data_IF_910438352354
#
_entry.id   IF_910438352354
#
_cell.length_a   1.000
_cell.length_b   1.000
_cell.length_c   1.000
_cell.angle_alpha   90.00
_cell.angle_beta   90.00
_cell.angle_gamma   90.00
#
_symmetry.space_group_name_H-M   'P 1'
#
loop_
_entity.id
_entity.type
_entity.pdbx_description
1 polymer ?
#
# COMPACT_ATOMS: atom_id res chain seq x y z
N UNK A 1 -6.12 -19.36 -4.35
CA UNK A 1 -6.40 -19.18 -3.15
C UNK A 1 -6.33 -20.39 -2.47
N UNK A 2 -5.08 -20.42 -1.73
CA UNK A 2 -4.83 -22.04 -1.58
C UNK A 2 -3.87 -22.13 0.23
N UNK A 3 -4.34 -20.52 0.45
CA UNK A 3 -3.65 -20.49 1.99
C UNK A 3 -4.27 -21.16 3.06
N UNK A 4 -5.35 -21.90 3.11
CA UNK A 4 -5.52 -22.18 4.50
C UNK A 4 -6.45 -23.47 4.36
N UNK A 5 -5.63 -24.76 3.80
CA UNK A 5 -5.68 -26.06 4.17
C UNK A 5 -5.55 -26.78 5.59
N UNK A 6 -6.15 -26.25 6.35
CA UNK A 6 -5.98 -26.67 7.49
C UNK A 6 -7.47 -26.71 8.62
N UNK A 7 -7.64 -27.34 9.85
CA UNK A 7 -8.66 -26.76 10.61
C UNK A 7 -8.34 -25.28 11.62
N UNK A 8 -9.42 -24.78 10.89
CA UNK A 8 -9.49 -23.07 11.84
C UNK A 8 -10.60 -23.52 13.22
N UNK A 9 -9.47 -23.14 14.16
CA UNK A 9 -10.13 -23.11 15.50
C UNK A 9 -10.02 -21.70 16.06
N UNK A 10 -11.54 -21.15 16.42
CA UNK A 10 -11.23 -20.34 17.13
C UNK A 10 -10.99 -20.13 18.64
N UNK A 11 -10.14 -19.45 18.90
CA UNK A 11 -9.68 -19.58 20.54
C UNK A 11 -10.44 -18.37 21.07
N UNK A 12 -10.67 -18.66 22.29
CA UNK A 12 -11.45 -17.29 23.14
C UNK A 12 -10.00 -16.72 23.73
N UNK A 13 -10.11 -15.15 23.79
CA UNK A 13 -9.04 -13.93 24.24
C UNK A 13 -8.84 -14.58 25.37
N UNK A 14 -9.50 -14.89 26.30
CA UNK A 14 -8.89 -15.33 27.64
C UNK A 14 -7.92 -16.65 27.79
N UNK A 15 -7.64 -16.95 26.72
CA UNK A 15 -6.28 -17.73 26.56
C UNK A 15 -5.31 -17.50 26.06
N UNK A 16 -5.11 -16.39 25.45
CA UNK A 16 -3.80 -15.30 24.72
C UNK A 16 -2.78 -15.51 25.32
N UNK A 17 -3.22 -15.14 26.62
CA UNK A 17 -1.57 -14.59 27.54
C UNK A 17 -1.01 -16.74 27.72
N UNK A 18 -2.40 -17.39 28.18
CA UNK A 18 -1.30 -18.32 27.88
C UNK A 18 -0.29 -19.23 26.97
N UNK A 19 -1.59 -18.95 25.61
CA UNK A 19 -0.68 -18.96 24.21
C UNK A 19 0.44 -18.41 24.08
N UNK A 20 0.48 -16.73 24.19
CA UNK A 20 1.99 -16.62 24.45
C UNK A 20 3.15 -17.10 24.50
N UNK A 21 2.47 -17.53 25.73
CA UNK A 21 3.91 -18.39 27.17
C UNK A 21 4.38 -19.82 26.51
N UNK A 22 3.32 -19.78 25.23
CA UNK A 22 3.92 -21.39 24.99
C UNK A 22 4.75 -21.93 24.16
N UNK A 23 6.13 -22.62 24.09
CA UNK A 23 6.91 -22.55 23.26
C UNK A 23 6.63 -22.57 21.76
N UNK A 24 7.98 -22.03 20.77
CA UNK A 24 7.38 -22.08 19.52
C UNK A 24 7.47 -23.26 18.93
N UNK A 25 7.62 -24.65 19.52
CA UNK A 25 7.56 -26.00 18.69
C UNK A 25 6.34 -26.38 18.90
N UNK A 26 5.27 -25.38 19.35
CA UNK A 26 3.58 -26.09 19.17
C UNK A 26 3.05 -24.71 19.05
N UNK A 27 3.19 -24.04 19.06
CA UNK A 27 2.78 -22.22 18.81
C UNK A 27 3.85 -21.48 17.96
N UNK A 28 3.99 -21.47 16.64
CA UNK A 28 4.88 -20.71 16.22
C UNK A 28 4.04 -19.24 15.98
N UNK A 29 3.87 -18.48 16.48
CA UNK A 29 3.65 -16.41 16.24
C UNK A 29 3.96 -16.04 15.37
N UNK A 30 5.13 -16.41 15.67
CA UNK A 30 6.06 -15.16 13.93
C UNK A 30 5.51 -16.21 12.98
N UNK A 31 5.64 -17.69 12.65
CA UNK A 31 5.14 -18.35 11.15
C UNK A 31 3.63 -17.75 10.80
N UNK A 32 3.09 -17.76 11.99
CA UNK A 32 1.28 -17.47 12.23
C UNK A 32 1.03 -16.51 12.03
N UNK A 33 2.09 -15.58 12.09
CA UNK A 33 1.80 -13.80 11.60
C UNK A 33 2.31 -13.91 10.05
N UNK A 34 3.09 -14.36 9.58
CA UNK A 34 3.82 -14.41 8.30
C UNK A 34 2.55 -15.26 7.52
N UNK A 35 2.11 -16.44 7.70
CA UNK A 35 0.51 -16.81 7.20
C UNK A 35 -0.51 -16.10 7.14
N UNK A 36 -0.53 -15.45 8.22
CA UNK A 36 -2.00 -14.94 8.51
C UNK A 36 -1.80 -13.36 7.62
N UNK A 37 -0.60 -12.62 8.08
CA UNK A 37 0.48 -11.52 6.69
C UNK A 37 0.46 -11.69 5.52
N UNK A 38 0.21 -13.17 4.51
CA UNK A 38 0.37 -13.32 3.54
C UNK A 38 1.85 -13.61 3.13
N UNK A 39 2.66 -13.53 4.19
CA UNK A 39 4.63 -13.18 4.12
C UNK A 39 5.07 -13.83 2.99
N UNK A 40 4.42 -15.22 2.15
CA UNK A 40 4.49 -15.23 0.80
C UNK A 40 4.64 -14.13 -0.49
N UNK A 41 3.51 -13.47 0.11
CA UNK A 41 3.32 -12.62 -1.45
C UNK A 41 4.03 -11.26 -1.05
N UNK A 42 4.69 -11.10 0.49
CA UNK A 42 5.03 -9.44 1.17
C UNK A 42 6.91 -9.53 0.90
N UNK A 43 7.36 -10.62 1.09
CA UNK A 43 8.53 -11.21 0.60
C UNK A 43 9.51 -10.30 1.43
N UNK A 44 8.96 -9.26 2.28
CA UNK A 44 9.87 -8.27 2.91
C UNK A 44 9.36 -8.25 4.42
N UNK A 45 10.62 -8.04 5.22
CA UNK A 45 10.98 -8.09 6.43
C UNK A 45 10.14 -6.55 6.87
N UNK A 46 9.20 -6.63 6.90
CA UNK A 46 7.64 -5.42 7.43
C UNK A 46 8.33 -4.45 8.33
N UNK A 47 8.98 -4.93 9.28
CA UNK A 47 9.50 -4.43 11.11
C UNK A 47 10.88 -3.32 10.15
N UNK A 48 11.31 -3.94 9.32
CA UNK A 48 12.63 -3.55 8.79
C UNK A 48 12.30 -1.95 8.04
N UNK A 49 11.56 -2.08 7.00
CA UNK A 49 11.08 -1.40 6.12
C UNK A 49 10.54 -0.42 6.67
N UNK A 50 9.50 -0.78 8.10
CA UNK A 50 8.54 0.35 8.78
C UNK A 50 9.59 0.85 9.88
N UNK A 51 10.34 0.50 10.16
CA UNK A 51 11.18 1.11 11.07
C UNK A 51 11.97 2.29 10.20
N UNK A 52 12.84 1.55 8.83
CA UNK A 52 13.39 2.49 8.14
C UNK A 52 12.75 3.83 7.63
N UNK A 53 11.68 3.15 6.88
CA UNK A 53 10.25 4.10 6.75
C UNK A 53 9.95 5.33 7.46
N UNK A 54 9.85 5.23 9.19
CA UNK A 54 9.56 5.86 10.14
C UNK A 54 10.82 6.52 10.93
N UNK A 55 12.08 6.08 10.16
CA UNK A 55 13.10 7.39 10.29
C UNK A 55 13.70 8.10 9.75
N UNK A 56 13.16 7.45 8.09
CA UNK A 56 13.03 9.07 7.08
C UNK A 56 11.99 10.10 7.25
N UNK A 57 10.76 9.29 7.59
CA UNK A 57 9.58 10.13 7.56
C UNK A 57 9.65 11.18 8.78
N UNK A 58 9.65 10.21 10.01
CA UNK A 58 9.32 11.02 11.26
C UNK A 58 10.75 11.28 11.85
N UNK A 59 12.06 10.94 11.95
CA UNK A 59 13.36 11.67 11.59
C UNK A 59 14.13 10.07 13.29
N UNK A 60 15.16 10.58 13.43
CA UNK A 60 15.56 9.75 14.88
C UNK A 60 15.33 10.42 16.15
N UNK A 61 14.45 10.00 16.77
CA UNK A 61 13.57 10.72 17.55
C UNK A 61 14.90 10.23 18.71
N UNK A 62 15.25 10.89 19.27
CA UNK A 62 16.18 10.71 20.99
C UNK A 62 14.79 11.64 21.86
N UNK A 63 14.29 12.40 21.59
CA UNK A 63 13.85 13.07 22.33
C UNK A 63 11.49 13.24 21.91
N UNK A 64 10.84 13.26 22.97
CA UNK A 64 9.40 13.84 22.38
C UNK A 64 9.34 15.08 21.67
N UNK A 65 8.14 14.77 20.16
CA UNK A 65 8.13 15.55 19.31
C UNK A 65 6.87 15.48 19.27
N UNK A 66 5.66 16.74 18.78
CA UNK A 66 4.75 16.74 18.39
C UNK A 66 5.00 16.86 16.77
N UNK A 67 4.15 15.35 16.06
CA UNK A 67 3.74 15.56 14.76
C UNK A 67 2.31 15.19 14.32
N UNK A 68 2.00 15.76 13.12
CA UNK A 68 0.94 15.75 12.20
C UNK A 68 1.17 14.45 11.90
N UNK A 69 0.17 13.58 12.10
CA UNK A 69 0.04 12.04 11.80
C UNK A 69 -0.26 12.02 10.35
N UNK A 70 -1.26 12.33 10.07
CA UNK A 70 -2.45 12.27 8.57
C UNK A 70 -1.45 12.73 7.25
N UNK A 71 -0.72 13.76 7.62
CA UNK A 71 0.05 14.02 6.33
C UNK A 71 1.26 13.00 6.17
N UNK A 72 1.73 12.16 7.16
CA UNK A 72 3.12 11.68 7.30
C UNK A 72 3.04 10.08 6.51
N UNK A 73 1.55 9.83 7.04
CA UNK A 73 1.34 7.80 7.07
C UNK A 73 1.02 7.84 5.69
N UNK A 74 0.54 8.68 4.69
CA UNK A 74 0.78 8.41 2.92
C UNK A 74 1.78 7.84 2.44
N UNK A 75 2.99 8.36 2.83
CA UNK A 75 4.46 7.96 2.30
C UNK A 75 4.93 7.36 2.84
N UNK A 76 5.15 7.17 4.60
CA UNK A 76 4.81 5.92 5.13
C UNK A 76 4.58 4.52 4.32
N UNK A 77 3.21 4.52 4.35
CA UNK A 77 2.45 3.53 3.88
C UNK A 77 3.17 2.98 2.14
N UNK A 78 2.94 4.42 1.87
CA UNK A 78 3.34 3.90 0.32
C UNK A 78 5.29 3.33 0.08
N UNK A 79 5.63 3.84 0.89
CA UNK A 79 7.37 3.17 0.84
C UNK A 79 7.28 1.70 1.53
N UNK A 80 6.42 1.45 2.54
CA UNK A 80 6.42 0.23 3.36
C UNK A 80 5.85 -0.36 2.27
N UNK A 81 4.66 -0.59 1.73
CA UNK A 81 3.51 -1.27 1.01
C UNK A 81 3.89 -1.13 -0.87
N UNK A 82 4.23 0.08 -1.20
CA UNK A 82 4.78 0.19 -2.33
C UNK A 82 5.63 -1.02 -3.22
N UNK A 83 6.69 -1.78 -2.45
CA UNK A 83 6.79 -2.97 -3.02
C UNK A 83 5.87 -4.11 -3.16
N UNK A 84 5.03 -4.28 -2.27
CA UNK A 84 3.91 -5.54 -2.41
C UNK A 84 2.90 -5.30 -4.00
N UNK A 85 2.88 -4.17 -4.11
CA UNK A 85 1.90 -3.78 -5.38
C UNK A 85 2.64 -3.27 -6.29
N UNK A 86 4.05 -2.45 -6.12
CA UNK A 86 4.73 -2.40 -7.43
C UNK A 86 5.87 -3.10 -7.89
N UNK A 87 6.32 -4.05 -7.36
CA UNK A 87 7.47 -4.60 -7.44
C UNK A 87 8.59 -3.53 -7.20
N UNK A 88 10.02 -4.65 -7.32
CA UNK A 88 10.88 -3.80 -6.33
C UNK A 88 11.56 -2.61 -7.56
N UNK A 89 11.50 -3.43 -8.60
CA UNK A 89 12.05 -1.81 -9.95
C UNK A 89 11.19 -0.93 -9.87
N UNK A 90 10.01 -0.69 -9.58
CA UNK A 90 9.36 0.55 -9.57
C UNK A 90 9.02 1.10 -8.00
N UNK A 91 9.39 0.61 -6.97
CA UNK A 91 9.85 0.92 -5.87
C UNK A 91 10.68 1.05 -5.20
N UNK A 92 11.77 1.00 -6.27
CA UNK A 92 13.01 1.81 -6.00
C UNK A 92 13.34 3.11 -6.36
N UNK A 93 12.06 3.46 -7.27
CA UNK A 93 11.87 4.67 -7.75
C UNK A 93 11.48 5.53 -6.82
N UNK A 94 12.44 6.77 -6.56
CA UNK A 94 11.35 8.04 -5.28
C UNK A 94 10.31 8.50 -6.13
N UNK A 95 10.40 8.69 -7.35
CA UNK A 95 9.47 9.47 -7.89
C UNK A 95 8.51 8.74 -8.30
N UNK A 96 8.20 7.27 -8.50
CA UNK A 96 6.78 6.42 -8.55
C UNK A 96 6.09 7.06 -7.07
N UNK A 97 6.91 6.58 -6.16
CA UNK A 97 6.02 6.84 -4.80
C UNK A 97 5.18 8.19 -4.77
N UNK A 98 6.55 9.37 -5.01
CA UNK A 98 5.34 10.64 -5.17
C UNK A 98 4.35 10.77 -6.20
N UNK A 99 4.55 10.42 -7.57
CA UNK A 99 3.59 10.02 -8.34
C UNK A 99 2.32 9.30 -7.95
N UNK A 100 2.30 8.51 -7.05
CA UNK A 100 1.48 7.65 -6.40
C UNK A 100 0.68 8.50 -5.41
N UNK A 101 1.60 9.01 -4.62
CA UNK A 101 0.81 10.11 -3.39
C UNK A 101 0.09 11.20 -4.62
N UNK A 102 0.60 11.77 -5.08
CA UNK A 102 -0.01 13.25 -5.64
C UNK A 102 -1.18 12.48 -6.44
N UNK A 103 -0.99 11.40 -7.47
CA UNK A 103 -2.63 10.93 -8.09
C UNK A 103 -3.22 10.78 -6.99
N UNK A 104 -2.97 10.35 -5.75
CA UNK A 104 -4.05 9.93 -4.83
C UNK A 104 -4.54 11.50 -4.37
N UNK A 105 -3.85 12.35 -3.89
CA UNK A 105 -4.42 13.47 -3.52
C UNK A 105 -5.32 14.25 -4.27
N UNK A 106 -4.60 14.05 -5.81
CA UNK A 106 -5.69 14.85 -6.76
C UNK A 106 -6.59 13.71 -7.24
N UNK A 107 -7.20 12.82 -7.07
CA UNK A 107 -7.98 12.63 -6.86
C UNK A 107 -9.25 12.58 -6.16
N UNK A 108 -8.36 12.27 -4.65
CA UNK A 108 -9.79 12.73 -4.04
C UNK A 108 -9.91 13.74 -3.86
N UNK A 109 -9.11 14.98 -3.93
CA UNK A 109 -9.58 16.85 -4.11
C UNK A 109 -10.52 16.70 -4.96
N UNK A 110 -10.19 16.46 -6.32
CA UNK A 110 -10.71 16.32 -7.53
C UNK A 110 -12.45 16.22 -7.65
N UNK A 111 -12.10 14.41 -6.90
CA UNK A 111 -13.42 13.88 -7.05
C UNK A 111 -14.17 14.47 -5.97
N UNK A 112 -13.78 15.08 -4.74
CA UNK A 112 -14.58 15.67 -3.99
C UNK A 112 -15.12 17.17 -4.18
N UNK A 113 -14.31 17.93 -5.09
CA UNK A 113 -15.08 18.77 -5.69
C UNK A 113 -16.06 18.60 -6.43
N UNK A 114 -15.71 17.80 -7.31
CA UNK A 114 -17.17 17.13 -8.10
C UNK A 114 -18.03 16.57 -7.66
N UNK A 115 -18.29 15.99 -6.38
CA UNK A 115 -19.50 15.14 -5.83
C UNK A 115 -20.11 16.68 -5.29
N UNK A 116 -19.54 17.44 -5.21
CA UNK A 116 -20.24 19.01 -4.60
C UNK A 116 -21.11 19.63 -5.45
N UNK A 117 -20.83 19.30 -6.76
CA UNK A 117 -21.38 19.64 -8.29
C UNK A 117 -22.45 19.24 -8.74
N UNK A 118 -23.45 20.05 -9.13
CA UNK A 118 -24.62 18.80 -9.54
C UNK A 118 -24.22 17.95 -10.72
N UNK A 119 -24.99 16.80 -11.39
CA UNK A 119 -24.41 16.22 -12.39
C UNK A 119 -24.30 16.66 -13.72
N UNK A 120 -24.61 17.81 -14.06
CA UNK A 120 -25.14 18.66 -15.41
C UNK A 120 -23.97 19.52 -15.49
N UNK A 121 -23.72 20.19 -14.32
CA UNK A 121 -22.48 21.03 -14.72
C UNK A 121 -21.18 20.52 -14.21
N UNK A 122 -21.46 19.10 -14.14
CA UNK A 122 -19.91 18.07 -14.07
C UNK A 122 -18.93 17.98 -15.34
N UNK A 123 -19.58 18.74 -16.59
CA UNK A 123 -18.82 17.82 -17.87
C UNK A 123 -18.46 19.47 -18.05
N UNK A 124 -18.59 20.87 -17.49
CA UNK A 124 -17.67 22.02 -17.58
C UNK A 124 -17.52 22.32 -16.23
N UNK A 125 -17.41 21.95 -15.41
CA UNK A 125 -16.46 21.80 -13.70
C UNK A 125 -15.32 21.66 -14.21
N UNK A 126 -15.40 20.51 -14.75
CA UNK A 126 -14.19 19.89 -14.56
C UNK A 126 -13.12 20.98 -15.37
N UNK A 127 -13.52 21.41 -16.00
CA UNK A 127 -12.63 22.67 -16.57
C UNK A 127 -11.68 23.79 -15.59
N UNK A 128 -12.58 23.86 -14.64
CA UNK A 128 -12.30 24.36 -13.45
C UNK A 128 -11.54 24.02 -12.65
N UNK A 129 -11.23 23.10 -12.01
CA UNK A 129 -10.66 22.01 -11.34
C UNK A 129 -9.77 21.44 -11.39
N UNK A 130 -8.72 22.36 -10.89
CA UNK A 130 -6.94 21.95 -11.19
C UNK A 130 -6.78 20.89 -11.04
N UNK A 131 -7.33 19.69 -10.36
CA UNK A 131 -6.88 18.23 -9.59
C UNK A 131 -7.02 17.86 -10.43
N UNK A 132 -7.85 18.12 -11.93
CA UNK A 132 -8.50 16.69 -12.75
C UNK A 132 -7.37 17.34 -13.73
N UNK A 133 -7.24 18.04 -14.08
CA UNK A 133 -5.83 18.32 -15.02
C UNK A 133 -4.45 17.39 -14.60
N UNK A 134 -4.31 17.88 -13.18
CA UNK A 134 -2.91 17.22 -12.00
C UNK A 134 -3.04 15.70 -12.81
N UNK A 135 -4.09 15.17 -12.43
CA UNK A 135 -4.35 13.87 -12.57
C UNK A 135 -3.89 13.10 -13.84
N UNK A 136 -4.12 13.65 -14.77
CA UNK A 136 -3.67 13.57 -16.41
C UNK A 136 -2.12 13.36 -16.50
N UNK A 137 -1.56 15.03 -15.40
CA UNK A 137 -0.13 15.18 -15.81
C UNK A 137 0.68 13.66 -14.63
N UNK A 138 0.31 13.54 -13.74
CA UNK A 138 0.54 12.04 -12.87
C UNK A 138 -0.11 11.09 -13.59
N UNK A 139 -0.45 10.86 -14.56
CA UNK A 139 -0.66 9.58 -15.28
C UNK A 139 0.34 9.99 -16.39
N UNK A 140 0.73 10.85 -17.03
CA UNK A 140 1.57 11.23 -18.30
C UNK A 140 3.16 10.36 -17.57
N UNK A 141 3.43 10.96 -16.40
CA UNK A 141 4.51 10.62 -15.61
C UNK A 141 4.68 9.21 -14.66
N UNK A 142 3.82 8.43 -15.13
CA UNK A 142 3.39 7.30 -14.45
C UNK A 142 3.72 6.38 -15.43
N UNK A 143 3.27 6.54 -16.57
CA UNK A 143 3.61 5.90 -17.95
C UNK A 143 5.28 6.16 -18.10
N UNK A 144 5.70 7.48 -18.13
CA UNK A 144 7.18 7.63 -18.39
C UNK A 144 8.02 6.34 -17.25
N UNK A 145 7.70 6.43 -16.31
CA UNK A 145 8.31 5.32 -15.37
C UNK A 145 8.11 3.84 -15.78
N UNK A 146 6.52 3.29 -15.92
CA UNK A 146 6.04 2.14 -15.59
C UNK A 146 5.92 1.23 -16.88
N UNK A 147 5.66 2.11 -18.11
CA UNK A 147 5.87 1.39 -19.42
C UNK A 147 7.01 0.63 -19.08
N UNK A 148 8.45 0.97 -19.50
CA UNK A 148 9.81 0.84 -19.44
C UNK A 148 10.30 -0.40 -18.36
N UNK A 149 9.21 -0.76 -17.37
CA UNK A 149 9.19 -1.72 -16.33
C UNK A 149 8.67 -3.06 -16.75
N UNK A 150 7.23 -2.28 -17.74
CA UNK A 150 6.23 -3.31 -17.45
C UNK A 150 6.73 -4.14 -19.39
N UNK A 151 7.58 -3.34 -19.95
CA UNK A 151 8.00 -3.77 -21.18
C UNK A 151 9.21 -4.74 -21.12
N UNK A 152 10.14 -4.87 -20.35
CA UNK A 152 11.08 -5.07 -19.81
C UNK A 152 10.63 -6.98 -19.57
N UNK A 153 9.28 -6.84 -18.62
CA UNK A 153 8.91 -7.66 -18.16
C UNK A 153 8.65 -8.60 -19.23
N UNK A 154 7.44 -8.54 -19.90
CA UNK A 154 6.69 -8.71 -21.21
C UNK A 154 7.90 -9.29 -21.92
N UNK A 155 9.06 -8.75 -22.05
CA UNK A 155 9.99 -9.40 -23.13
C UNK A 155 10.53 -10.53 -22.29
N UNK A 156 10.86 -10.26 -20.88
CA UNK A 156 11.57 -11.45 -20.43
C UNK A 156 10.06 -12.88 -20.48
N UNK A 157 9.28 -12.36 -20.22
CA UNK A 157 8.14 -13.57 -20.34
C UNK A 157 8.70 -14.76 -21.47
N UNK A 158 9.10 -14.09 -22.22
CA UNK A 158 9.39 -14.88 -24.16
C UNK A 158 10.52 -15.51 -23.65
N UNK A 159 11.71 -15.48 -22.42
CA UNK A 159 12.29 -16.69 -22.39
C UNK A 159 11.82 -17.78 -21.24
N UNK A 160 12.57 -18.77 -21.43
CA UNK A 160 12.02 -19.90 -20.78
C UNK A 160 12.24 -20.25 -19.33
N UNK A 161 13.64 -19.50 -19.42
CA UNK A 161 14.12 -19.47 -17.54
C UNK A 161 13.51 -18.09 -16.94
N UNK A 162 12.79 -17.59 -17.47
CA UNK A 162 12.30 -16.55 -16.35
C UNK A 162 11.19 -16.57 -15.71
N UNK A 163 11.78 -16.41 -14.20
CA UNK A 163 10.93 -16.57 -12.87
C UNK A 163 10.13 -15.37 -13.23
N UNK A 164 8.98 -15.85 -13.39
CA UNK A 164 7.75 -14.68 -13.24
C UNK A 164 7.53 -14.25 -11.23
N UNK A 165 7.60 -13.00 -11.34
CA UNK A 165 7.37 -12.41 -10.23
C UNK A 165 6.40 -12.65 -9.78
N UNK A 166 6.18 -12.47 -8.47
CA UNK A 166 5.25 -12.61 -7.57
C UNK A 166 4.60 -11.00 -7.28
N UNK A 167 4.23 -10.25 -7.78
CA UNK A 167 3.91 -9.10 -7.65
C UNK A 167 2.54 -8.78 -8.44
N UNK A 168 2.01 -7.15 -7.96
CA UNK A 168 1.26 -6.77 -8.98
C UNK A 168 1.10 -6.47 -10.25
N UNK A 169 2.46 -6.09 -10.61
CA UNK A 169 2.27 -6.15 -12.23
C UNK A 169 2.16 -7.62 -12.59
N UNK A 170 3.22 -8.16 -11.87
CA UNK A 170 2.69 -9.77 -13.08
C UNK A 170 1.51 -10.05 -13.45
N UNK A 171 0.66 -10.15 -11.97
CA UNK A 171 -0.38 -10.60 -11.52
C UNK A 171 -1.73 -9.75 -12.77
N UNK A 172 -1.70 -8.40 -13.04
CA UNK A 172 -2.19 -7.92 -14.00
C UNK A 172 -1.78 -8.16 -15.15
N UNK A 173 -0.52 -8.29 -15.53
CA UNK A 173 0.01 -8.79 -17.32
C UNK A 173 -0.79 -10.24 -17.57
N UNK A 174 -0.61 -11.13 -16.20
CA UNK A 174 -1.46 -12.45 -16.44
C UNK A 174 -2.55 -12.59 -16.70
N UNK A 175 -3.61 -11.61 -16.20
CA UNK A 175 -4.71 -11.49 -16.38
C UNK A 175 -5.37 -10.82 -17.35
N UNK A 176 -4.56 -9.74 -18.07
CA UNK A 176 -4.41 -8.50 -19.37
C UNK A 176 -4.21 -9.77 -20.54
N UNK A 177 -3.14 -10.58 -20.78
CA UNK A 177 -2.86 -11.85 -21.52
C UNK A 177 -4.21 -12.42 -21.47
N UNK A 178 -4.76 -13.34 -20.77
CA UNK A 178 -5.65 -14.34 -20.80
C UNK A 178 -7.15 -13.38 -21.56
N UNK A 179 -7.35 -12.12 -21.45
CA UNK A 179 -8.21 -10.91 -21.97
C UNK A 179 -8.22 -10.72 -23.80
N UNK A 180 -6.62 -10.62 -24.14
CA UNK A 180 -6.06 -10.28 -25.13
C UNK A 180 -4.72 -9.43 -25.56
N UNK A 181 -4.55 -8.26 -26.25
CA UNK A 181 -3.30 -7.72 -26.20
C UNK A 181 -3.31 -7.01 -24.97
N UNK A 182 -2.07 -6.95 -24.42
CA UNK A 182 -2.05 -5.83 -23.68
C UNK A 182 -2.09 -4.60 -24.18
N UNK A 183 -2.33 -4.35 -23.15
CA UNK A 183 -2.89 -2.54 -23.20
C UNK A 183 -1.71 -2.04 -22.02
N UNK A 184 -0.70 -1.14 -22.23
CA UNK A 184 0.27 -0.89 -21.77
C UNK A 184 -0.26 0.69 -20.66
N UNK A 185 -1.15 1.05 -21.10
CA UNK A 185 -1.84 2.27 -20.26
C UNK A 185 -2.51 1.38 -19.35
N UNK A 186 -3.82 0.32 -19.34
CA UNK A 186 -4.38 -0.09 -18.86
C UNK A 186 -3.68 -0.53 -17.38
N UNK A 187 -2.49 -1.37 -17.93
CA UNK A 187 -1.38 -1.86 -16.81
C UNK A 187 -0.99 -0.88 -15.45
N UNK A 188 -0.55 0.47 -16.22
CA UNK A 188 -0.04 1.31 -15.20
C UNK A 188 -1.23 2.24 -14.91
N UNK A 189 -2.76 2.35 -14.94
CA UNK A 189 -3.58 2.48 -14.42
C UNK A 189 -4.21 1.66 -13.14
N UNK A 190 -3.85 0.40 -13.80
CA UNK A 190 -3.76 -0.71 -12.87
C UNK A 190 -3.02 -0.60 -11.39
N UNK A 191 -1.88 -0.41 -11.44
CA UNK A 191 -0.52 -0.18 -10.73
C UNK A 191 -0.97 1.48 -9.77
N UNK A 192 -1.43 2.51 -10.26
CA UNK A 192 -2.31 3.40 -10.17
C UNK A 192 -3.06 3.42 -8.70
N UNK A 193 -4.45 2.36 -9.41
CA UNK A 193 -5.51 2.29 -8.50
C UNK A 193 -5.29 0.92 -7.55
N UNK A 194 -4.35 0.25 -7.69
CA UNK A 194 -3.87 -0.39 -6.22
C UNK A 194 -2.94 0.45 -5.35
N UNK A 195 -2.36 1.06 -5.73
CA UNK A 195 -1.26 2.13 -4.97
C UNK A 195 -2.78 3.01 -4.49
N UNK A 196 -3.26 3.52 -4.99
CA UNK A 196 -4.99 4.55 -4.37
C UNK A 196 -5.60 3.66 -3.62
N UNK A 197 -5.62 2.56 -3.71
CA UNK A 197 -6.27 1.66 -2.75
C UNK A 197 -5.68 1.18 -1.59
N UNK A 198 -4.66 0.78 -1.73
CA UNK A 198 -3.15 0.61 -0.75
C UNK A 198 -3.49 1.40 0.56
N UNK A 199 -3.06 2.59 -0.24
CA UNK A 199 -2.17 3.94 0.57
C UNK A 199 -3.39 4.66 1.65
N UNK A 200 -4.26 4.81 0.71
CA UNK A 200 -6.02 5.41 0.97
C UNK A 200 -6.25 4.99 2.25
N UNK A 201 -6.55 3.47 1.96
CA UNK A 201 -7.16 2.99 3.19
C UNK A 201 -6.67 2.97 4.38
N UNK A 202 -5.17 2.21 4.51
CA UNK A 202 -4.26 1.99 5.26
C UNK A 202 -3.87 3.06 5.71
N UNK A 203 -4.04 4.62 5.33
CA UNK A 203 -3.48 5.47 5.80
C UNK A 203 -4.79 5.94 6.78
N UNK A 204 -5.87 6.06 6.38
CA UNK A 204 -6.91 6.39 7.40
C UNK A 204 -7.00 5.46 8.42
N UNK A 205 -6.96 3.78 8.58
CA UNK A 205 -7.15 3.00 9.66
C UNK A 205 -6.04 3.45 10.30
N UNK A 206 -5.19 3.58 9.89
CA UNK A 206 -3.52 3.62 10.91
C UNK A 206 -3.87 4.95 11.72
N UNK A 207 -4.33 6.28 10.96
CA UNK A 207 -4.64 7.36 11.86
C UNK A 207 -5.72 7.22 12.37
N UNK A 208 -6.98 6.42 12.01
CA UNK A 208 -7.92 6.33 12.98
C UNK A 208 -7.71 5.50 14.39
N UNK A 209 -6.51 4.15 14.04
CA UNK A 209 -6.20 3.88 15.50
C UNK A 209 -5.40 4.21 16.01
N UNK A 210 -4.73 5.18 15.95
CA UNK A 210 -3.97 6.24 16.83
C UNK A 210 -4.96 7.44 17.71
N UNK A 211 -6.06 7.60 17.07
CA UNK A 211 -6.75 8.28 17.48
C UNK A 211 -7.65 7.68 18.10
N UNK A 212 -7.96 6.70 18.00
CA UNK A 212 -8.35 5.68 18.63
C UNK A 212 -8.32 5.02 19.95
N UNK A 213 -7.03 5.06 19.98
CA UNK A 213 -6.30 4.53 21.38
C UNK A 213 -6.42 6.37 22.77
N UNK A 214 -7.37 5.94 23.53
CA UNK A 214 -7.73 6.75 24.75
C UNK A 214 -6.39 6.45 25.37
N UNK A 215 -5.67 7.79 25.90
CA UNK A 215 -4.87 8.00 26.63
C UNK A 215 -4.23 7.28 27.53
N UNK A 216 -3.29 6.52 27.97
CA UNK A 216 -3.34 5.54 29.27
C UNK A 216 -3.68 6.03 30.96
N UNK A 217 -4.97 5.74 31.29
CA UNK A 217 -5.05 6.58 32.10
C UNK A 217 -4.29 6.57 33.76
N UNK A 218 -3.69 7.33 33.50
CA UNK A 218 -2.59 7.66 34.68
C UNK A 218 -3.40 7.40 36.17
N UNK A 219 -2.94 6.36 36.18
CA UNK A 219 -3.36 6.05 37.87
C UNK A 219 -2.15 7.43 38.39
N UNK A 220 -3.35 8.08 39.52
CA UNK A 220 -2.68 9.00 40.32
C UNK A 220 -1.53 8.17 41.04
N UNK A 221 -0.32 8.22 40.62
CA UNK A 221 0.96 7.80 41.50
C UNK A 221 0.77 8.06 43.16
N UNK A 222 0.46 7.52 44.06
CA UNK A 222 -0.01 7.43 45.16
C UNK A 222 1.34 8.61 46.04
N UNK A 223 0.72 9.11 46.29
CA UNK A 223 1.84 10.40 47.10
C UNK A 223 2.31 9.68 48.39
#
# INVERSE_FOLDING_TARGET
MQAMEGDVVLIPPKYLDELKSMPDSHFDFAQGQEISLMSKYTKTPITELVTTAMRNNVGPQAEWKSVTVFPKVPLLVATTGGILLSGEELNSNEEWAKICIDYLNNVFQGGGKLTVCPTFLQPLAQFFIPELYRIKTCMKKANEIAIPVIEKRLKNMEREDFQKPNDLIQWALDLSIQKGPVNLQEQVECQLMGALGAVHTTSLTFTQAIYGMKPPVREPHAR
#
